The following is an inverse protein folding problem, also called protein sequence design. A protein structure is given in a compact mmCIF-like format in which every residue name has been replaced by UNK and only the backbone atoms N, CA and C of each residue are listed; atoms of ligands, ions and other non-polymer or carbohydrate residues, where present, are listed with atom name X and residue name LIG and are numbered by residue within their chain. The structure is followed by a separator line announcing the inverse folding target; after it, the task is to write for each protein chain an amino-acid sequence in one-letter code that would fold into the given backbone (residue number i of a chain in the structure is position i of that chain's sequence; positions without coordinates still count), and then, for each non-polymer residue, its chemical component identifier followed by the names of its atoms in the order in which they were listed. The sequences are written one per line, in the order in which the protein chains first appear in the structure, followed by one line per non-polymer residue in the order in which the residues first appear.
data_IF_693244661690
#
_entry.id   IF_693244661690
#
_cell.length_a   1.000
_cell.length_b   1.000
_cell.length_c   1.000
_cell.angle_alpha   90.00
_cell.angle_beta   90.00
_cell.angle_gamma   90.00
#
_symmetry.space_group_name_H-M   'P 1'
#
loop_
_entity.id
_entity.type
_entity.pdbx_description
1 polymer ?
#
# COMPACT_ATOMS: atom_id res chain seq x y z
N UNK A 1 27.95 29.62 -13.87
CA UNK A 1 27.11 28.56 -14.68
C UNK A 1 25.91 28.39 -13.76
N UNK A 2 24.96 28.36 -14.42
CA UNK A 2 23.93 27.56 -13.15
C UNK A 2 23.50 26.37 -13.47
N UNK A 3 22.95 25.48 -12.89
CA UNK A 3 22.65 24.11 -12.83
C UNK A 3 21.23 23.84 -12.39
N UNK A 4 20.20 23.19 -13.35
CA UNK A 4 19.02 22.58 -12.54
C UNK A 4 19.39 20.89 -12.57
N UNK A 5 19.31 20.82 -11.53
CA UNK A 5 19.03 19.09 -11.61
C UNK A 5 17.49 18.56 -11.27
N UNK A 6 16.86 18.00 -12.42
CA UNK A 6 15.49 17.65 -12.57
C UNK A 6 15.67 16.05 -12.94
N UNK A 7 16.16 15.32 -11.95
CA UNK A 7 15.84 13.76 -12.10
C UNK A 7 14.92 13.18 -11.55
N UNK A 8 14.28 14.13 -10.89
CA UNK A 8 13.15 13.09 -10.22
C UNK A 8 13.59 12.48 -8.86
N UNK A 9 13.10 11.74 -8.14
CA UNK A 9 13.07 10.81 -6.99
C UNK A 9 13.40 9.80 -7.02
N UNK A 10 13.90 9.13 -8.69
CA UNK A 10 14.77 7.87 -8.83
C UNK A 10 16.11 8.66 -9.32
N UNK A 11 16.72 9.16 -8.72
CA UNK A 11 17.77 9.93 -8.87
C UNK A 11 19.33 8.81 -8.92
N UNK A 12 19.94 8.56 -10.28
CA UNK A 12 21.04 7.70 -9.99
C UNK A 12 22.02 7.62 -8.56
N UNK A 13 22.36 6.57 -8.15
CA UNK A 13 23.09 6.67 -6.73
C UNK A 13 24.38 7.43 -7.16
N UNK A 14 25.66 8.17 -7.99
CA UNK A 14 26.30 8.68 -8.07
C UNK A 14 26.15 9.92 -7.93
N UNK A 15 25.18 10.34 -8.93
CA UNK A 15 24.38 11.83 -8.94
C UNK A 15 23.67 11.95 -7.65
N UNK A 16 22.98 11.24 -6.87
CA UNK A 16 22.62 11.20 -5.42
C UNK A 16 24.42 11.48 -4.19
N UNK A 17 24.75 10.66 -4.42
CA UNK A 17 25.75 10.86 -3.62
C UNK A 17 27.03 12.49 -3.79
N UNK A 18 27.01 12.77 -5.40
CA UNK A 18 27.62 13.93 -5.81
C UNK A 18 26.80 15.15 -5.01
N UNK A 19 24.97 15.36 -5.23
CA UNK A 19 24.40 16.31 -4.60
C UNK A 19 24.53 16.15 -3.01
N UNK A 20 24.43 15.10 -2.44
CA UNK A 20 25.14 14.98 -1.18
C UNK A 20 25.98 15.36 -0.86
N UNK A 21 27.77 14.82 -1.40
CA UNK A 21 28.63 15.84 -1.53
C UNK A 21 28.59 17.30 -1.29
N UNK A 22 27.78 18.14 -2.06
CA UNK A 22 27.97 19.34 -2.24
C UNK A 22 26.56 20.10 -1.18
N UNK A 23 25.76 19.71 -0.90
CA UNK A 23 24.76 20.34 0.36
C UNK A 23 25.31 19.68 1.63
N UNK A 24 26.07 19.05 1.81
CA UNK A 24 26.76 18.15 3.01
C UNK A 24 25.53 17.78 4.08
N UNK A 25 24.40 16.84 3.09
CA UNK A 25 23.73 16.46 3.60
C UNK A 25 23.63 14.81 3.98
N UNK A 26 23.68 14.38 4.99
CA UNK A 26 24.05 12.71 5.34
C UNK A 26 22.66 11.79 4.99
N UNK A 27 21.92 12.26 4.76
CA UNK A 27 20.24 11.26 3.88
C UNK A 27 19.78 12.17 3.21
N UNK A 28 19.74 11.59 1.93
CA UNK A 28 18.78 11.95 0.93
C UNK A 28 17.87 11.14 0.06
N UNK A 29 17.22 9.96 1.06
CA UNK A 29 16.83 9.16 1.24
C UNK A 29 15.81 8.27 1.93
N UNK A 30 14.91 8.00 0.88
CA UNK A 30 13.34 7.40 1.71
C UNK A 30 13.33 6.18 1.58
N UNK A 31 12.45 5.16 1.76
CA UNK A 31 12.05 4.53 1.08
C UNK A 31 10.16 4.70 0.93
N UNK A 32 9.82 3.98 -0.14
CA UNK A 32 8.31 4.11 -0.56
C UNK A 32 8.21 2.85 -0.57
N UNK A 33 7.31 2.47 -0.34
CA UNK A 33 6.34 1.24 -0.54
C UNK A 33 5.13 1.46 -1.82
N UNK A 34 4.90 0.43 -2.45
CA UNK A 34 3.89 0.90 -3.31
C UNK A 34 2.53 -0.56 -3.41
N UNK A 35 1.01 -0.10 -3.22
CA UNK A 35 0.51 -1.20 -3.02
C UNK A 35 0.25 -1.83 -4.45
N UNK A 36 0.13 -3.19 -4.51
CA UNK A 36 -0.48 -3.76 -5.68
C UNK A 36 -2.03 -3.51 -6.46
N UNK A 37 -2.05 -3.19 -7.68
CA UNK A 37 -2.95 -2.93 -8.60
C UNK A 37 -3.38 -4.13 -9.16
N UNK A 38 -4.98 -4.61 -9.20
CA UNK A 38 -5.62 -5.65 -9.26
C UNK A 38 -6.42 -5.37 -10.34
N UNK A 39 -6.78 -6.12 -11.29
CA UNK A 39 -8.17 -6.01 -12.24
C UNK A 39 -9.31 -6.20 -11.71
N UNK A 40 -10.33 -5.38 -12.01
CA UNK A 40 -11.43 -5.68 -11.63
C UNK A 40 -12.53 -6.70 -11.95
N UNK A 41 -12.00 -7.71 -12.75
CA UNK A 41 -12.98 -8.79 -13.75
C UNK A 41 -12.50 -9.89 -13.27
N UNK A 42 -11.33 -9.76 -12.16
CA UNK A 42 -10.85 -10.92 -11.41
C UNK A 42 -11.09 -10.97 -9.93
N UNK A 43 -11.59 -9.88 -9.40
CA UNK A 43 -12.79 -9.88 -8.42
C UNK A 43 -14.41 -10.97 -8.23
N UNK A 44 -14.23 -11.57 -7.14
CA UNK A 44 -15.33 -12.44 -6.80
C UNK A 44 -16.15 -11.26 -6.33
N UNK A 45 -17.20 -10.78 -7.33
CA UNK A 45 -18.44 -9.85 -6.75
C UNK A 45 -19.15 -10.67 -5.87
N UNK A 46 -19.19 -12.21 -5.90
CA UNK A 46 -19.96 -12.59 -4.81
C UNK A 46 -19.82 -12.67 -3.49
N UNK A 47 -18.69 -12.66 -3.51
CA UNK A 47 -18.06 -12.05 -1.50
C UNK A 47 -18.09 -10.96 -1.53
N UNK A 48 -17.55 -9.72 -2.18
CA UNK A 48 -16.88 -8.57 -2.38
C UNK A 48 -18.06 -7.82 -2.55
N UNK A 49 -18.02 -6.45 -2.01
CA UNK A 49 -19.61 -5.95 -2.24
C UNK A 49 -18.81 -3.93 -2.56
N UNK A 50 -19.50 -3.06 -3.41
CA UNK A 50 -19.21 -1.82 -3.31
C UNK A 50 -19.57 -0.75 -1.67
N UNK A 51 -19.00 0.19 -1.18
CA UNK A 51 -19.18 0.86 -0.45
C UNK A 51 -18.52 1.60 -0.03
N UNK A 52 -18.91 3.22 0.36
CA UNK A 52 -17.66 4.04 1.27
C UNK A 52 -18.27 3.91 2.65
N UNK A 53 -17.49 3.83 3.46
CA UNK A 53 -17.35 4.08 4.72
C UNK A 53 -18.61 4.94 5.48
N UNK A 54 -19.81 4.31 6.28
CA UNK A 54 -20.82 5.15 6.23
C UNK A 54 -21.27 5.50 5.29
N UNK A 55 -21.44 4.91 4.62
CA UNK A 55 -22.10 5.40 3.42
C UNK A 55 -21.89 7.22 3.07
N UNK A 56 -20.65 7.56 3.32
CA UNK A 56 -20.37 8.54 3.36
C UNK A 56 -20.00 9.11 1.15
N UNK A 57 -20.90 9.90 1.07
CA UNK A 57 -20.90 10.62 -0.12
C UNK A 57 -21.80 11.41 -0.48
N UNK A 58 -22.14 12.41 -1.17
CA UNK A 58 -23.57 13.06 -1.60
C UNK A 58 -23.93 12.20 -2.99
N UNK A 59 -22.94 11.54 -3.44
CA UNK A 59 -23.48 10.90 -5.15
C UNK A 59 -23.23 9.26 -4.87
N UNK A 60 -23.88 8.55 -5.54
CA UNK A 60 -23.74 7.23 -5.29
C UNK A 60 -22.79 7.15 -5.86
N UNK A 61 -21.79 7.32 -6.73
CA UNK A 61 -20.30 7.09 -7.63
C UNK A 61 -19.80 7.30 -6.11
N UNK A 62 -19.63 8.33 -5.50
CA UNK A 62 -19.23 8.23 -3.89
C UNK A 62 -19.30 7.54 -2.55
N UNK A 63 -20.73 7.27 -2.78
CA UNK A 63 -21.27 6.43 -2.03
C UNK A 63 -20.21 4.61 -2.01
N UNK A 64 -20.41 4.65 -3.41
CA UNK A 64 -19.85 3.20 -3.67
C UNK A 64 -18.28 3.22 -4.40
N UNK A 65 -17.18 4.14 -3.74
CA UNK A 65 -16.55 4.58 -4.46
C UNK A 65 -15.24 3.64 -4.16
N UNK A 66 -15.27 2.62 -2.55
CA UNK A 66 -14.49 1.04 -2.09
C UNK A 66 -15.16 0.24 -2.54
N UNK A 67 -14.60 -0.87 -3.06
CA UNK A 67 -14.96 -2.21 -3.18
C UNK A 67 -14.06 -3.22 -1.99
N UNK A 68 -15.13 -3.72 -1.52
CA UNK A 68 -14.55 -4.12 0.34
C UNK A 68 -15.00 -5.62 0.46
N UNK A 69 -13.53 -6.73 0.25
CA UNK A 69 -13.62 -7.75 1.01
C UNK A 69 -13.57 -8.33 2.41
N UNK A 70 -14.38 -9.01 2.53
CA UNK A 70 -14.55 -9.22 3.76
C UNK A 70 -13.93 -10.65 4.55
N UNK A 71 -13.39 -10.63 5.68
CA UNK A 71 -12.71 -11.65 6.27
C UNK A 71 -13.21 -11.93 7.52
N UNK A 72 -13.67 -13.65 8.02
CA UNK A 72 -13.88 -13.65 9.10
C UNK A 72 -12.49 -13.75 10.42
N UNK A 73 -12.42 -13.71 11.34
CA UNK A 73 -11.32 -14.09 12.69
C UNK A 73 -10.30 -15.00 12.03
N UNK A 74 -10.99 -16.24 11.43
CA UNK A 74 -9.77 -16.88 11.07
C UNK A 74 -9.19 -17.18 10.31
N UNK A 75 -10.36 -16.48 9.18
CA UNK A 75 -9.05 -16.16 7.62
C UNK A 75 -8.11 -14.58 8.02
N UNK A 76 -8.57 -13.73 8.77
CA UNK A 76 -7.45 -13.22 9.32
C UNK A 76 -6.02 -13.34 10.02
N UNK A 77 -6.45 -14.43 10.55
CA UNK A 77 -5.15 -14.74 11.76
C UNK A 77 -4.77 -15.82 10.53
N UNK A 78 -5.16 -16.49 10.06
CA UNK A 78 -4.40 -17.18 8.75
C UNK A 78 -3.86 -16.49 7.60
N UNK A 79 -4.45 -15.40 7.29
CA UNK A 79 -3.44 -14.27 6.39
C UNK A 79 -2.82 -13.60 7.34
N UNK A 80 -2.27 -13.00 8.88
CA UNK A 80 -1.43 -12.76 9.11
C UNK A 80 -0.34 -13.21 9.46
N UNK A 81 -0.85 -14.84 9.62
CA UNK A 81 0.48 -15.17 9.62
C UNK A 81 0.98 -15.93 8.28
N UNK A 82 0.70 -15.81 7.22
CA UNK A 82 1.17 -15.93 5.90
C UNK A 82 1.94 -14.78 5.22
N UNK A 83 1.07 -13.57 5.81
CA UNK A 83 2.08 -12.49 5.65
C UNK A 83 3.49 -11.73 6.49
N UNK A 84 3.32 -12.44 7.55
CA UNK A 84 4.38 -12.27 8.58
C UNK A 84 5.80 -13.38 7.88
N UNK A 85 5.15 -14.30 7.75
CA UNK A 85 5.84 -16.03 7.03
C UNK A 85 6.45 -15.08 5.82
N UNK A 86 5.92 -14.51 4.83
CA UNK A 86 5.93 -14.52 3.72
C UNK A 86 7.26 -14.25 3.28
N UNK A 87 8.25 -14.20 2.43
CA UNK A 87 9.53 -13.90 1.91
C UNK A 87 9.52 -12.22 1.21
N UNK A 88 10.34 -11.87 1.99
CA UNK A 88 10.09 -10.42 2.01
C UNK A 88 11.86 -9.63 1.10
N UNK A 89 11.55 -8.58 0.81
CA UNK A 89 12.96 -7.57 0.32
C UNK A 89 13.81 -7.14 1.25
N UNK A 90 14.94 -7.52 1.69
CA UNK A 90 15.52 -7.45 2.59
C UNK A 90 16.81 -6.21 1.90
N UNK A 91 16.76 -4.44 2.84
CA UNK A 91 17.47 -3.65 2.51
C UNK A 91 18.92 -3.91 2.65
N UNK A 92 20.03 -3.96 1.85
CA UNK A 92 21.30 -4.10 2.14
C UNK A 92 21.71 -3.26 3.26
N UNK A 93 22.85 -4.24 3.87
CA UNK A 93 23.80 -3.25 5.10
C UNK A 93 24.04 -1.97 4.57
N UNK A 94 23.72 -1.19 5.69
CA UNK A 94 23.97 0.23 5.53
C UNK A 94 23.04 1.16 5.17
N UNK A 95 21.77 0.63 4.29
CA UNK A 95 20.35 0.87 4.16
C UNK A 95 19.79 1.53 5.43
N UNK A 96 20.07 2.41 6.01
CA UNK A 96 19.42 2.66 6.99
C UNK A 96 18.04 3.69 6.92
N UNK A 97 17.82 3.85 5.70
CA UNK A 97 16.40 5.02 5.76
C UNK A 97 15.59 4.36 5.89
N UNK A 98 14.85 5.27 6.40
CA UNK A 98 13.80 4.94 7.69
C UNK A 98 12.39 4.90 6.29
N UNK A 99 11.29 4.04 6.57
CA UNK A 99 9.99 4.56 6.19
C UNK A 99 9.28 5.23 6.14
N UNK A 100 8.66 6.03 4.84
CA UNK A 100 8.41 7.33 5.53
C UNK A 100 6.32 7.08 5.65
N UNK A 101 6.36 7.34 7.04
CA UNK A 101 5.08 7.12 7.49
C UNK A 101 3.52 6.44 7.09
N UNK A 102 3.49 7.39 5.98
CA UNK A 102 2.17 7.67 5.25
C UNK A 102 2.31 5.85 3.81
N UNK A 103 3.50 5.48 4.08
CA UNK A 103 3.76 4.47 2.89
C UNK A 103 4.76 3.30 3.62
N UNK A 104 4.07 3.19 5.10
CA UNK A 104 4.86 1.61 5.74
C UNK A 104 4.36 0.77 5.24
N UNK A 105 4.83 -0.38 4.65
CA UNK A 105 4.76 -1.87 4.66
C UNK A 105 3.88 -2.39 5.61
N UNK A 106 2.87 -3.14 4.60
CA UNK A 106 1.75 -3.99 5.86
C UNK A 106 2.46 -4.85 6.40
N UNK A 107 3.47 -5.61 6.12
CA UNK A 107 4.01 -6.44 7.10
C UNK A 107 4.76 -6.02 8.25
N UNK A 108 5.55 -4.98 8.29
CA UNK A 108 5.87 -4.04 8.90
C UNK A 108 4.52 -3.72 10.03
N UNK A 109 3.54 -3.19 9.83
CA UNK A 109 2.61 -3.05 10.68
C UNK A 109 2.25 -4.23 11.14
N UNK A 110 1.98 -5.03 10.66
CA UNK A 110 1.60 -6.42 11.16
C UNK A 110 2.73 -6.97 11.93
N UNK A 111 3.90 -6.67 11.92
CA UNK A 111 5.30 -6.90 12.78
C UNK A 111 5.02 -6.28 14.41
N UNK A 112 3.69 -5.18 14.42
CA UNK A 112 3.74 -4.50 15.48
C UNK A 112 2.11 -4.84 16.58
N UNK A 113 2.13 -5.96 15.98
CA UNK A 113 0.78 -7.03 16.45
C UNK A 113 -0.07 -7.42 15.84
N UNK A 114 -0.67 -8.67 16.00
CA UNK A 114 -1.45 -9.37 15.21
C UNK A 114 -2.77 -8.41 14.64
N UNK A 115 -3.35 -8.05 15.51
CA UNK A 115 -4.65 -6.97 15.55
C UNK A 115 -4.08 -5.92 15.13
N UNK A 116 -3.32 -5.41 14.90
CA UNK A 116 -2.67 -3.45 14.56
C UNK A 116 -3.55 -3.45 13.34
N UNK A 117 -3.85 -4.48 11.99
CA UNK A 117 -4.54 -3.93 10.63
C UNK A 117 -5.82 -3.66 10.59
N UNK A 118 -5.98 -4.75 11.87
CA UNK A 118 -7.86 -4.60 11.90
C UNK A 118 -8.29 -2.75 12.68
N UNK A 119 -7.11 -3.01 13.18
CA UNK A 119 -7.69 -1.33 13.54
C UNK A 119 -7.04 0.14 12.85
N UNK A 120 -6.30 -0.82 11.87
CA UNK A 120 -5.34 0.12 11.01
C UNK A 120 -6.61 -0.22 9.25
N UNK A 121 -5.64 -0.20 8.28
CA UNK A 121 -6.28 -0.49 7.14
C UNK A 121 -7.23 -1.08 6.89
N UNK A 122 -6.90 -2.33 7.59
CA UNK A 122 -8.20 -3.60 7.61
C UNK A 122 -9.36 -3.58 8.40
N UNK A 123 -9.84 -2.69 9.29
CA UNK A 123 -10.77 -2.07 10.05
C UNK A 123 -12.06 -2.12 9.50
N UNK A 124 -12.73 -2.96 10.31
CA UNK A 124 -14.26 -3.16 9.74
C UNK A 124 -15.74 -2.03 9.95
N UNK A 125 -15.24 -1.05 10.60
CA UNK A 125 -15.99 -0.40 11.50
C UNK A 125 -16.34 0.80 10.12
N UNK A 126 -17.68 1.16 10.17
CA UNK A 126 -19.06 1.99 9.30
C UNK A 126 -19.30 0.89 7.30
N UNK A 127 -18.85 -0.30 7.43
CA UNK A 127 -18.98 -0.69 6.23
C UNK A 127 -20.63 -2.27 7.21
N UNK A 128 -20.94 -2.77 5.67
CA UNK A 128 -22.30 -3.74 5.80
C UNK A 128 -22.54 -4.75 4.93
N UNK A 129 -22.07 -5.84 5.55
CA UNK A 129 -21.83 -6.90 4.28
C UNK A 129 -23.47 -7.14 3.59
N UNK A 130 -23.68 -6.68 2.60
CA UNK A 130 -24.97 -7.48 1.31
C UNK A 130 -25.15 -9.08 1.56
N UNK A 131 -24.13 -9.58 1.33
CA UNK A 131 -23.92 -11.21 1.60
C UNK A 131 -24.50 -11.73 2.66
N UNK A 132 -23.96 -10.88 3.70
CA UNK A 132 -24.34 -11.39 5.27
C UNK A 132 -24.40 -10.55 6.16
N UNK A 133 -25.66 -9.64 6.14
CA UNK A 133 -25.77 -8.61 6.95
C UNK A 133 -26.19 -8.29 8.40
N UNK A 134 -26.35 -9.92 8.99
CA UNK A 134 -26.46 -9.84 10.40
C UNK A 134 -25.04 -10.21 11.18
N UNK A 135 -23.83 -10.83 10.26
CA UNK A 135 -23.10 -10.99 10.97
C UNK A 135 -22.02 -9.65 10.07
N UNK A 136 -21.11 -8.75 11.49
CA UNK A 136 -20.27 -8.24 10.86
C UNK A 136 -18.85 -8.62 10.74
N UNK A 137 -18.36 -7.94 9.55
CA UNK A 137 -17.02 -9.12 9.46
C UNK A 137 -15.99 -8.54 10.66
N UNK A 138 -14.72 -9.95 10.63
CA UNK A 138 -14.05 -9.14 11.75
C UNK A 138 -13.24 -8.30 11.25
N UNK A 139 -12.03 -8.10 10.17
CA UNK A 139 -11.82 -7.36 9.25
C UNK A 139 -12.37 -7.06 7.48
N UNK A 140 -11.64 -6.31 7.14
CA UNK A 140 -12.31 -5.73 5.76
C UNK A 140 -11.51 -5.16 4.86
N UNK A 141 -10.92 -5.89 3.81
CA UNK A 141 -9.73 -5.45 2.86
C UNK A 141 -10.61 -4.20 1.90
N UNK A 142 -10.15 -3.22 1.65
CA UNK A 142 -10.54 -1.99 0.79
C UNK A 142 -9.68 -2.02 -0.30
N UNK A 143 -10.66 -2.06 -1.63
CA UNK A 143 -9.57 -1.33 -3.01
C UNK A 143 -10.44 -0.41 -3.09
N UNK A 144 -9.43 0.65 -3.61
CA UNK A 144 -9.88 1.75 -4.35
C UNK A 144 -9.64 1.81 -5.82
N UNK A 145 -10.85 2.26 -6.28
CA UNK A 145 -10.41 2.76 -8.50
C UNK A 145 -9.71 3.57 -8.35
N UNK A 146 -8.61 2.76 -8.97
CA UNK A 146 -7.51 3.46 -9.61
C UNK A 146 -7.18 3.89 -11.10
N UNK A 147 -8.47 3.73 -12.28
CA UNK A 147 -8.82 4.09 -13.11
C UNK A 147 -10.44 5.10 -12.97
N UNK A 148 -10.65 5.94 -14.06
CA UNK A 148 -12.18 6.36 -14.03
C UNK A 148 -12.66 5.29 -14.69
N UNK A 149 -12.34 4.45 -15.52
CA UNK A 149 -12.91 3.52 -15.95
C UNK A 149 -13.46 2.35 -15.36
N UNK A 150 -13.02 2.43 -14.07
CA UNK A 150 -13.29 1.19 -12.88
C UNK A 150 -12.60 -0.45 -13.17
N UNK A 151 -11.78 -0.58 -14.43
CA UNK A 151 -10.81 -1.85 -14.35
C UNK A 151 -9.66 -2.02 -13.70
N UNK A 152 -9.36 -1.01 -13.08
CA UNK A 152 -7.87 -1.18 -12.08
C UNK A 152 -8.50 -0.87 -10.45
N UNK A 153 -8.17 -1.44 -9.66
CA UNK A 153 -8.14 -1.10 -8.20
C UNK A 153 -6.96 -1.15 -7.40
N UNK A 154 -7.27 -0.41 -6.53
CA UNK A 154 -5.51 -0.28 -5.89
C UNK A 154 -5.76 -0.77 -4.72
N UNK A 155 -5.09 -2.09 -3.84
CA UNK A 155 -5.92 -2.06 -2.68
C UNK A 155 -4.99 -1.31 -1.60
N UNK A 156 -6.07 -0.49 -0.60
CA UNK A 156 -5.84 0.62 0.22
C UNK A 156 -5.04 0.13 1.27
N UNK A 157 -3.76 0.69 1.79
CA UNK A 157 -2.96 0.44 3.09
C UNK A 157 -1.53 -0.93 2.85
N UNK A 158 -2.04 -1.67 1.36
CA UNK A 158 -1.23 -2.61 1.53
C UNK A 158 -0.26 -2.18 0.76
N UNK A 159 0.68 -1.13 0.70
CA UNK A 159 2.07 -1.12 0.21
C UNK A 159 2.88 -2.28 0.70
N UNK A 160 3.69 -2.64 0.49
CA UNK A 160 4.49 -4.21 0.40
C UNK A 160 6.31 -4.25 -0.07
N UNK A 161 6.50 -5.27 0.64
CA UNK A 161 8.23 -5.31 0.53
C UNK A 161 8.27 -6.70 0.43
N UNK A 162 7.08 -7.51 -0.02
CA UNK A 162 7.43 -8.76 -0.18
C UNK A 162 7.50 -8.70 -1.83
N UNK A 163 8.21 -10.23 -2.11
CA UNK A 163 8.73 -10.49 -3.04
C UNK A 163 7.35 -10.74 -4.15
N UNK A 164 7.69 -11.07 -5.09
CA UNK A 164 6.11 -11.40 -6.44
C UNK A 164 5.29 -11.91 -5.53
N UNK A 165 6.66 -13.28 -5.88
CA UNK A 165 5.50 -14.89 -6.09
C UNK A 165 4.89 -14.65 -4.29
N UNK A 166 4.96 -14.46 -3.28
CA UNK A 166 4.74 -14.11 -2.22
C UNK A 166 3.44 -13.45 -2.04
N UNK A 167 3.42 -12.67 -2.66
CA UNK A 167 2.45 -11.32 -2.92
C UNK A 167 1.34 -12.06 -3.50
N UNK A 168 1.75 -12.79 -4.51
CA UNK A 168 0.20 -13.66 -4.85
C UNK A 168 -0.59 -14.40 -4.71
N UNK A 169 0.53 -15.25 -3.40
CA UNK A 169 0.13 -16.44 -2.70
C UNK A 169 -0.69 -15.65 -1.51
N UNK A 170 -0.07 -14.76 -0.83
CA UNK A 170 -0.63 -14.50 0.33
C UNK A 170 -2.36 -13.30 0.04
N UNK A 171 -2.08 -12.31 -1.28
CA UNK A 171 -2.54 -11.46 -1.17
C UNK A 171 -3.92 -12.35 -2.03
N UNK A 172 -4.30 -13.81 -2.41
CA UNK A 172 -4.87 -14.70 -3.03
C UNK A 172 -6.16 -15.10 -2.02
N UNK A 173 -5.42 -15.13 -0.66
CA UNK A 173 -6.19 -15.65 0.48
C UNK A 173 -7.13 -14.64 1.17
N UNK A 174 -7.07 -13.63 0.23
CA UNK A 174 -8.29 -12.70 0.82
C UNK A 174 -9.47 -12.76 0.10
N UNK A 175 -10.68 -13.42 0.65
CA UNK A 175 -11.79 -13.47 0.21
C UNK A 175 -12.24 -12.31 -1.11
N UNK A 176 -12.89 -13.16 -2.11
CA UNK A 176 -12.58 -11.99 -3.48
C UNK A 176 -11.73 -12.38 -4.35
N UNK A 177 -10.75 -11.97 -3.45
CA UNK A 177 -9.28 -12.22 -4.67
C UNK A 177 -8.65 -13.44 -5.01
N UNK A 178 -9.20 -14.94 -4.59
CA UNK A 178 -8.76 -16.17 -5.00
C UNK A 178 -7.92 -16.32 -6.41
N UNK A 179 -8.92 -15.62 -7.19
CA UNK A 179 -8.20 -15.52 -8.66
C UNK A 179 -7.84 -14.28 -8.92
N UNK A 180 -7.68 -13.71 -8.27
CA UNK A 180 -6.96 -11.68 -8.34
C UNK A 180 -5.83 -11.90 -9.51
N UNK A 181 -6.19 -11.31 -10.74
CA UNK A 181 -4.75 -10.92 -11.05
C UNK A 181 -4.44 -9.38 -11.04
N UNK A 182 -3.09 -9.40 -10.96
CA UNK A 182 -2.05 -8.03 -11.07
C UNK A 182 -1.85 -7.91 -12.14
N UNK A 183 -2.38 -6.22 -12.16
CA UNK A 183 -2.37 -5.54 -13.64
C UNK A 183 -0.84 -4.91 -12.61
N UNK A 184 -0.37 -4.86 -11.61
CA UNK A 184 0.89 -4.55 -11.30
C UNK A 184 1.43 -5.07 -9.79
N UNK A 185 2.36 -5.57 -9.18
CA UNK A 185 2.40 -6.07 -7.98
C UNK A 185 3.02 -4.71 -7.23
N UNK A 186 3.21 -5.00 -5.84
CA UNK A 186 3.51 -4.22 -5.51
C UNK A 186 5.21 -4.18 -4.90
N UNK A 187 5.86 -3.39 -4.39
CA UNK A 187 7.18 -2.86 -4.49
C UNK A 187 7.36 -1.78 -3.30
N UNK A 188 9.49 -2.07 -3.61
CA UNK A 188 9.45 -0.91 -2.16
C UNK A 188 10.79 0.44 -3.60
N UNK A 189 10.61 1.21 -3.47
CA UNK A 189 11.23 2.19 -4.50
C UNK A 189 11.98 2.62 -3.10
N UNK A 190 13.62 3.12 -3.86
CA UNK A 190 14.06 4.01 -2.93
C UNK A 190 14.05 5.71 -3.66
N UNK A 191 13.63 6.43 -2.61
CA UNK A 191 13.31 7.92 -3.68
C UNK A 191 14.77 8.61 -3.18
N UNK A 192 14.80 9.50 -3.79
CA UNK A 192 16.11 10.64 -3.54
C UNK A 192 15.64 12.26 -3.30
N UNK A 193 15.67 12.75 -2.09
CA UNK A 193 15.33 13.94 -1.85
C UNK A 193 15.81 14.84 -1.40
N UNK A 194 15.67 16.29 -1.11
CA UNK A 194 16.59 17.38 -0.77
C UNK A 194 15.49 17.63 0.26
N UNK A 195 16.11 17.80 1.68
CA UNK A 195 15.53 19.05 2.58
C UNK A 195 15.60 20.51 2.19
N UNK A 196 14.49 20.62 1.22
CA UNK A 196 14.61 21.93 0.35
C UNK A 196 14.80 23.30 1.60
N UNK A 197 13.69 23.37 2.62
CA UNK A 197 13.68 23.94 3.72
C UNK A 197 15.29 24.97 4.12
N UNK A 198 16.16 23.55 4.71
CA UNK A 198 17.14 24.43 4.81
C UNK A 198 18.50 23.81 4.05
N UNK A 199 18.00 23.36 2.67
CA UNK A 199 19.62 23.66 1.92
C UNK A 199 19.26 24.45 1.20
N UNK A 200 17.89 25.15 0.60
CA UNK A 200 17.64 25.88 -0.48
C UNK A 200 17.67 27.80 0.31
N UNK A 201 18.25 28.59 -0.80
CA UNK A 201 17.97 29.72 -0.34
C UNK A 201 16.68 30.51 -1.13
N UNK A 202 16.46 31.45 -0.63
CA UNK A 202 14.72 32.41 -1.10
C UNK A 202 14.96 32.44 -3.13
N UNK A 203 16.28 31.86 -3.13
CA UNK A 203 16.41 32.39 -4.78
C UNK A 203 16.48 31.10 -5.22
N UNK A 204 16.28 30.09 -5.09
CA UNK A 204 16.28 28.62 -4.95
C UNK A 204 17.50 28.19 -6.20
#
# INVERSE_FOLDING_TARGET
GHWIIATGPLTSGDLAQSIAAETGAEALAFFDAIAPIIYHDSIDMSKAWMQSRYDKGETEEERTAYLNCPMTKGQYEAFIDALLAADKTEFKEGETAGYFDGCLPIEVMAERGRETLRFGPMKPVGLTNPHDPDNKPYAVVQLRRDTKLGTLYNIVGFQTKMKYGAQTEVLRMIPGLENASFARLGGIHRNTFLNSPTLLDEQM
#
